data_IF_882773889743
#
_entry.id   IF_882773889743
#
_cell.length_a   1.000
_cell.length_b   1.000
_cell.length_c   1.000
_cell.angle_alpha   90.00
_cell.angle_beta   90.00
_cell.angle_gamma   90.00
#
_symmetry.space_group_name_H-M   'P 1'
#
loop_
_entity.id
_entity.type
_entity.pdbx_description
1 polymer ?
#
# COMPACT_ATOMS: atom_id res chain seq x y z
N UNK A 1 13.10 -20.25 24.27
CA UNK A 1 14.43 -20.50 23.97
C UNK A 1 15.09 -19.06 23.04
N UNK A 2 16.00 -18.82 22.79
CA UNK A 2 16.89 -18.00 22.03
C UNK A 2 17.15 -18.21 20.95
N UNK A 3 16.54 -17.15 20.05
CA UNK A 3 16.42 -17.76 18.19
C UNK A 3 18.12 -17.69 17.27
N UNK A 4 18.83 -16.89 18.23
CA UNK A 4 20.21 -16.90 18.05
C UNK A 4 21.06 -18.00 18.37
N UNK A 5 19.66 -19.06 19.06
CA UNK A 5 20.50 -20.18 19.49
C UNK A 5 20.49 -21.60 18.58
N UNK A 6 21.28 -21.83 17.46
CA UNK A 6 20.68 -22.77 16.77
C UNK A 6 20.26 -24.64 16.98
N UNK A 7 21.02 -24.87 18.16
CA UNK A 7 20.46 -26.59 18.99
C UNK A 7 19.42 -25.92 19.78
N UNK A 8 18.88 -24.85 20.20
CA UNK A 8 17.47 -24.53 20.36
C UNK A 8 16.04 -24.55 19.08
N UNK A 9 16.69 -23.84 18.30
CA UNK A 9 15.60 -23.60 16.70
C UNK A 9 15.57 -25.33 16.06
N UNK A 10 17.04 -25.86 16.43
CA UNK A 10 17.08 -27.39 15.73
C UNK A 10 15.72 -28.38 16.58
N UNK A 11 15.97 -28.33 17.95
CA UNK A 11 14.91 -28.82 19.10
C UNK A 11 13.40 -28.50 18.72
N UNK A 12 13.28 -27.27 18.51
CA UNK A 12 11.91 -27.02 17.62
C UNK A 12 11.14 -27.10 16.76
N UNK A 13 12.19 -28.04 15.77
CA UNK A 13 12.22 -28.60 14.82
C UNK A 13 12.14 -27.85 13.12
N UNK A 14 12.39 -26.61 13.32
CA UNK A 14 12.68 -25.19 12.27
C UNK A 14 13.30 -26.18 11.05
N UNK A 15 14.12 -26.76 10.95
CA UNK A 15 14.50 -27.06 9.89
C UNK A 15 13.09 -27.70 8.76
N UNK A 16 12.10 -28.23 9.37
CA UNK A 16 10.96 -28.80 9.05
C UNK A 16 10.01 -28.19 8.22
N UNK A 17 9.93 -26.68 8.50
CA UNK A 17 9.41 -25.61 8.35
C UNK A 17 9.26 -25.17 6.94
N UNK A 18 8.42 -25.10 6.12
CA UNK A 18 8.45 -24.05 4.81
C UNK A 18 9.14 -22.92 4.95
N UNK A 19 8.34 -21.63 5.76
CA UNK A 19 8.75 -20.50 5.94
C UNK A 19 8.97 -20.12 7.30
N UNK A 20 9.96 -19.41 7.30
CA UNK A 20 10.55 -18.95 8.57
C UNK A 20 10.58 -17.12 8.67
N UNK A 21 9.84 -16.51 9.79
CA UNK A 21 10.09 -15.03 10.02
C UNK A 21 10.41 -14.91 10.90
N UNK A 22 11.51 -14.03 10.56
CA UNK A 22 12.48 -13.29 11.83
C UNK A 22 12.19 -11.92 11.97
N UNK A 23 11.58 -11.52 13.01
CA UNK A 23 10.81 -10.41 13.39
C UNK A 23 11.56 -9.67 14.73
N UNK A 24 12.55 -9.62 15.16
CA UNK A 24 13.31 -8.80 16.53
C UNK A 24 13.12 -7.46 16.53
N UNK A 25 12.31 -6.55 16.35
CA UNK A 25 12.47 -5.31 16.77
C UNK A 25 13.29 -4.53 16.18
N UNK A 26 14.11 -3.96 17.62
CA UNK A 26 15.77 -3.39 17.18
C UNK A 26 16.78 -4.24 17.40
N UNK A 27 17.01 -5.53 17.96
CA UNK A 27 18.13 -6.36 17.69
C UNK A 27 18.35 -6.33 16.15
N UNK A 28 19.30 -5.78 15.34
CA UNK A 28 19.68 -6.19 14.81
C UNK A 28 20.68 -7.55 14.21
N UNK A 29 21.42 -7.40 15.58
CA UNK A 29 22.34 -8.28 15.78
C UNK A 29 21.64 -10.04 15.82
N UNK A 30 20.49 -10.14 16.42
CA UNK A 30 19.79 -11.40 16.42
C UNK A 30 19.86 -11.32 15.18
N UNK A 31 18.95 -10.53 14.23
CA UNK A 31 18.28 -10.36 13.41
C UNK A 31 19.10 -11.15 12.28
N UNK A 32 20.86 -10.73 12.18
CA UNK A 32 21.35 -10.90 11.48
C UNK A 32 21.75 -12.72 11.67
N UNK A 33 22.03 -12.98 13.16
CA UNK A 33 22.70 -14.44 12.99
C UNK A 33 21.62 -14.97 13.21
N UNK A 34 20.37 -15.13 13.59
CA UNK A 34 19.38 -16.20 13.23
C UNK A 34 18.60 -15.96 11.65
N UNK A 35 19.32 -15.03 10.56
CA UNK A 35 19.10 -15.71 8.94
C UNK A 35 19.76 -16.28 8.63
N UNK A 36 21.53 -16.07 9.03
CA UNK A 36 22.34 -17.34 9.02
C UNK A 36 22.13 -18.30 8.98
N UNK A 37 21.54 -18.96 10.41
CA UNK A 37 21.52 -19.94 11.29
C UNK A 37 19.91 -20.75 10.34
N UNK A 38 19.02 -19.86 10.44
CA UNK A 38 17.61 -20.38 9.38
C UNK A 38 18.22 -21.23 8.16
N UNK A 39 19.34 -19.91 7.15
CA UNK A 39 19.52 -20.48 6.26
C UNK A 39 20.62 -21.70 5.92
N UNK A 40 21.47 -21.77 7.18
CA UNK A 40 22.58 -23.05 7.29
C UNK A 40 21.65 -24.49 7.95
N UNK A 41 20.69 -23.92 8.50
CA UNK A 41 19.38 -24.83 8.63
C UNK A 41 18.72 -25.67 7.30
N UNK A 42 18.83 -24.94 6.36
CA UNK A 42 18.30 -25.07 5.29
C UNK A 42 16.71 -24.91 4.58
N UNK A 43 15.80 -23.42 5.74
CA UNK A 43 14.88 -23.17 5.72
C UNK A 43 14.51 -22.52 4.42
N UNK A 44 13.43 -23.31 3.46
CA UNK A 44 13.08 -23.10 2.00
C UNK A 44 13.55 -21.34 1.53
N UNK A 45 12.16 -20.53 2.34
CA UNK A 45 11.75 -19.38 2.64
C UNK A 45 11.54 -18.48 3.68
N UNK A 46 12.82 -17.59 3.79
CA UNK A 46 12.96 -16.59 4.85
C UNK A 46 12.28 -15.37 4.49
N UNK A 47 11.81 -14.57 5.60
CA UNK A 47 11.36 -13.35 5.74
C UNK A 47 11.77 -12.43 6.84
N UNK A 48 12.84 -11.73 6.32
CA UNK A 48 13.09 -10.83 7.61
C UNK A 48 12.24 -9.57 7.84
N UNK A 49 12.28 -9.05 8.85
CA UNK A 49 11.71 -7.52 9.17
C UNK A 49 13.48 -6.91 9.14
N UNK A 50 13.41 -5.85 8.90
CA UNK A 50 14.48 -4.45 9.35
C UNK A 50 13.80 -3.10 9.33
N UNK A 51 14.24 -2.35 10.33
CA UNK A 51 13.06 -1.41 10.77
C UNK A 51 14.12 -0.13 10.20
N UNK A 52 15.73 -0.59 9.63
CA UNK A 52 16.38 0.38 8.85
C UNK A 52 16.96 -0.61 7.50
N UNK A 53 16.58 0.50 6.19
CA UNK A 53 17.00 0.11 4.89
C UNK A 53 17.84 -0.64 4.82
N UNK A 54 19.20 0.10 5.00
CA UNK A 54 20.73 0.13 5.08
C UNK A 54 20.62 -1.47 5.50
N UNK A 55 20.06 -2.47 5.88
CA UNK A 55 20.49 -3.99 6.29
C UNK A 55 19.51 -4.42 5.00
N UNK A 56 18.95 -3.69 4.58
CA UNK A 56 18.17 -4.82 3.12
C UNK A 56 19.24 -5.63 2.31
N UNK A 57 19.95 -4.96 1.53
CA UNK A 57 21.41 -5.58 0.90
C UNK A 57 22.32 -6.63 1.67
N UNK A 58 21.93 -6.34 3.00
CA UNK A 58 23.36 -7.20 3.97
C UNK A 58 22.26 -8.41 4.09
N UNK A 59 21.33 -8.68 4.68
CA UNK A 59 20.18 -9.43 4.71
C UNK A 59 19.78 -10.21 3.71
N UNK A 60 19.38 -9.79 2.37
CA UNK A 60 19.63 -10.72 1.55
C UNK A 60 20.83 -11.44 1.09
N UNK A 61 21.91 -10.86 1.00
CA UNK A 61 23.20 -11.32 0.72
C UNK A 61 23.22 -12.67 1.96
N UNK A 62 22.87 -12.46 3.03
CA UNK A 62 22.84 -13.48 3.94
C UNK A 62 21.46 -14.68 3.79
N UNK A 63 20.67 -15.10 3.03
CA UNK A 63 19.88 -15.92 2.73
C UNK A 63 18.48 -15.57 2.57
N UNK A 64 18.24 -14.12 3.18
CA UNK A 64 16.79 -14.11 3.26
C UNK A 64 15.77 -13.93 1.61
N UNK A 65 15.09 -14.66 1.72
CA UNK A 65 14.59 -14.34 0.11
C UNK A 65 13.29 -13.23 0.03
N UNK A 66 12.90 -12.90 1.40
CA UNK A 66 12.02 -11.78 1.37
C UNK A 66 12.78 -10.40 2.73
N UNK A 67 13.16 -9.08 2.72
CA UNK A 67 12.81 -8.32 3.50
C UNK A 67 11.68 -7.01 3.54
N UNK A 68 11.02 -7.09 4.66
CA UNK A 68 10.62 -6.08 4.94
C UNK A 68 10.54 -4.84 5.80
N UNK A 69 9.81 -4.01 5.63
CA UNK A 69 10.28 -2.41 6.19
C UNK A 69 8.82 -1.95 6.77
N UNK A 70 8.30 -2.52 8.14
CA UNK A 70 7.16 -1.88 8.40
C UNK A 70 6.55 -0.68 8.34
N UNK A 71 8.19 -0.04 9.16
CA UNK A 71 8.10 1.31 9.42
C UNK A 71 7.97 2.24 8.33
N UNK A 72 8.65 1.99 7.20
CA UNK A 72 8.73 2.63 6.16
C UNK A 72 7.27 2.67 5.15
N UNK A 73 7.03 1.56 4.97
CA UNK A 73 5.33 1.12 4.39
C UNK A 73 4.28 2.27 5.44
N UNK A 74 4.22 2.37 6.64
CA UNK A 74 3.60 2.65 7.43
C UNK A 74 3.55 4.06 7.36
N UNK A 75 4.93 4.86 7.19
CA UNK A 75 5.75 5.91 7.05
C UNK A 75 4.88 6.60 5.68
N UNK A 76 4.98 5.90 4.64
CA UNK A 76 4.89 6.00 3.25
C UNK A 76 3.29 6.34 3.40
N UNK A 77 2.31 5.07 3.90
CA UNK A 77 0.69 5.18 3.64
C UNK A 77 0.45 6.47 4.44
N UNK A 78 1.14 6.80 5.77
CA UNK A 78 0.53 7.88 6.44
C UNK A 78 1.03 8.99 5.67
N UNK A 79 2.44 9.79 4.88
CA UNK A 79 2.73 10.37 3.89
C UNK A 79 1.62 10.73 2.91
N UNK A 80 1.15 9.66 2.38
CA UNK A 80 0.23 9.90 1.25
C UNK A 80 -1.03 10.34 1.63
N UNK A 81 -1.60 9.52 2.64
CA UNK A 81 -2.55 10.13 3.69
C UNK A 81 -2.84 11.58 3.63
N UNK A 82 -1.68 12.32 4.60
CA UNK A 82 -1.59 13.61 5.11
C UNK A 82 -1.02 14.15 3.60
N UNK A 83 -0.32 13.69 2.61
CA UNK A 83 -0.68 14.47 1.90
C UNK A 83 -1.18 15.81 1.04
N UNK A 84 -0.54 16.14 -0.09
CA UNK A 84 -1.52 17.32 -1.00
C UNK A 84 -2.74 16.80 -1.40
N UNK A 85 -2.77 15.32 -1.21
CA UNK A 85 -3.70 14.84 -1.96
C UNK A 85 -5.25 14.16 -1.03
N UNK A 86 -4.87 14.36 0.17
CA UNK A 86 -6.09 13.71 0.74
C UNK A 86 -6.48 12.33 0.41
N UNK A 87 -6.10 11.38 0.13
CA UNK A 87 -6.39 9.98 -0.67
C UNK A 87 -6.92 8.89 0.57
N UNK A 88 -7.90 8.49 1.12
CA UNK A 88 -8.69 7.38 1.93
C UNK A 88 -7.34 6.76 2.05
N UNK A 89 -8.08 5.80 0.21
CA UNK A 89 -7.37 4.66 -0.11
C UNK A 89 -5.94 4.88 -0.97
N UNK A 90 -4.68 4.49 -0.98
CA UNK A 90 -3.30 4.72 -1.84
C UNK A 90 -3.07 3.33 -2.24
N UNK A 91 -2.87 2.63 -3.08
CA UNK A 91 -2.10 1.57 -3.67
C UNK A 91 -1.18 1.83 -4.85
N UNK A 92 0.35 2.13 -4.89
CA UNK A 92 0.66 2.01 -5.83
C UNK A 92 1.09 0.74 -6.41
N UNK A 93 0.94 0.59 -7.68
CA UNK A 93 0.67 -0.37 -8.57
C UNK A 93 2.29 -0.54 -9.04
N UNK A 94 3.20 0.58 -9.68
CA UNK A 94 4.32 0.74 -10.16
C UNK A 94 5.23 1.85 -9.68
N UNK A 95 5.96 2.27 -10.59
CA UNK A 95 6.64 3.73 -10.65
C UNK A 95 5.79 4.67 -11.18
N UNK A 96 4.99 4.38 -12.04
CA UNK A 96 4.11 5.52 -12.63
C UNK A 96 2.62 5.49 -11.80
N UNK A 97 2.15 4.43 -12.22
CA UNK A 97 0.41 4.28 -11.77
C UNK A 97 0.27 4.01 -10.47
N UNK A 98 -1.03 4.32 -9.95
CA UNK A 98 -1.32 4.33 -8.61
C UNK A 98 -3.00 3.85 -8.77
N UNK A 99 -3.39 2.93 -7.90
CA UNK A 99 -4.74 3.21 -7.51
C UNK A 99 -5.73 3.93 -6.52
N UNK A 100 -6.14 4.86 -6.53
CA UNK A 100 -6.54 5.87 -5.61
C UNK A 100 -8.07 5.70 -5.30
N UNK A 101 -8.79 6.34 -4.16
CA UNK A 101 -10.33 6.41 -3.42
C UNK A 101 -10.23 7.72 -3.65
N UNK A 102 -11.21 8.57 -4.56
CA UNK A 102 -11.78 9.89 -4.72
C UNK A 102 -12.81 9.79 -3.74
N UNK A 103 -13.31 10.99 -3.19
CA UNK A 103 -14.68 10.76 -2.48
C UNK A 103 -15.79 12.03 -3.36
N UNK A 104 -16.66 11.84 -3.94
CA UNK A 104 -16.99 12.81 -4.70
C UNK A 104 -17.53 13.84 -4.03
N UNK A 105 -17.71 15.17 -4.43
CA UNK A 105 -18.35 16.41 -3.52
C UNK A 105 -19.45 16.24 -3.73
N UNK A 106 -20.47 16.86 -2.66
CA UNK A 106 -21.54 17.27 -2.67
C UNK A 106 -22.04 18.00 -3.59
N UNK A 107 -21.54 18.59 -4.39
CA UNK A 107 -22.01 19.86 -5.74
C UNK A 107 -21.93 19.12 -6.78
N UNK A 108 -21.16 17.94 -6.98
CA UNK A 108 -20.57 17.33 -8.06
C UNK A 108 -22.49 16.91 -9.12
N UNK A 109 -22.43 16.91 -10.34
CA UNK A 109 -23.89 16.47 -10.83
C UNK A 109 -23.63 15.21 -11.49
N UNK A 110 -24.27 14.54 -11.12
CA UNK A 110 -24.72 13.15 -11.44
C UNK A 110 -24.67 13.07 -12.76
N UNK A 111 -23.27 12.46 -13.07
CA UNK A 111 -22.80 12.14 -14.80
C UNK A 111 -22.88 10.85 -15.05
N UNK A 112 -23.08 10.46 -16.08
CA UNK A 112 -23.02 9.25 -16.79
C UNK A 112 -21.55 9.37 -16.96
N UNK A 113 -20.42 7.54 -17.25
CA UNK A 113 -19.46 7.34 -17.58
C UNK A 113 -19.04 7.78 -18.83
N UNK A 114 -20.00 7.32 -19.59
CA UNK A 114 -19.84 8.03 -20.60
C UNK A 114 -19.69 9.73 -21.00
N UNK A 115 -20.69 10.10 -20.37
CA UNK A 115 -20.06 11.48 -20.35
C UNK A 115 -19.50 12.48 -19.94
N UNK A 116 -18.73 11.57 -18.59
CA UNK A 116 -17.96 12.08 -17.51
C UNK A 116 -16.24 12.09 -18.73
N UNK A 117 -16.29 11.10 -19.53
CA UNK A 117 -15.34 10.73 -20.56
C UNK A 117 -13.47 11.21 -19.63
N UNK A 118 -13.74 10.04 -18.16
CA UNK A 118 -12.42 10.07 -17.24
C UNK A 118 -11.22 9.57 -18.32
N UNK A 119 -11.21 8.76 -19.14
CA UNK A 119 -9.98 8.20 -20.05
C UNK A 119 -9.61 9.29 -21.01
N UNK A 120 -10.40 9.74 -21.73
CA UNK A 120 -10.23 10.72 -22.67
C UNK A 120 -9.51 12.38 -22.21
N UNK A 121 -10.34 12.35 -21.65
CA UNK A 121 -10.38 14.09 -20.49
C UNK A 121 -9.09 14.35 -19.77
N UNK A 122 -8.96 12.74 -19.26
CA UNK A 122 -7.79 12.98 -17.79
C UNK A 122 -7.16 11.42 -17.65
N UNK A 123 -7.32 10.82 -18.28
CA UNK A 123 -6.15 9.52 -18.78
C UNK A 123 -6.64 8.84 -17.55
N UNK A 124 -7.50 8.13 -17.16
CA UNK A 124 -7.64 7.64 -15.98
C UNK A 124 -9.17 6.48 -16.24
N UNK A 125 -8.37 5.58 -15.43
CA UNK A 125 -9.63 4.41 -15.60
C UNK A 125 -10.25 4.62 -14.24
N UNK A 126 -11.91 4.32 -14.25
CA UNK A 126 -12.81 4.05 -12.92
C UNK A 126 -13.07 2.62 -13.12
N UNK A 127 -12.49 1.92 -11.90
CA UNK A 127 -12.14 0.91 -11.51
C UNK A 127 -13.48 -0.06 -10.36
N UNK A 128 -14.08 0.66 -9.68
CA UNK A 128 -15.06 0.63 -8.84
C UNK A 128 -15.64 1.42 -8.48
N UNK A 129 -16.92 1.73 -8.01
CA UNK A 129 -18.38 2.94 -7.45
C UNK A 129 -18.58 2.20 -6.31
N UNK A 130 -18.67 2.83 -4.84
CA UNK A 130 -18.94 2.93 -4.11
C UNK A 130 -19.83 3.44 -3.57
N UNK A 131 -20.83 3.35 -3.17
CA UNK A 131 -22.28 4.16 -2.72
C UNK A 131 -21.78 4.76 -1.60
N UNK A 132 -23.02 5.57 -1.16
CA UNK A 132 -22.85 6.01 0.55
C UNK A 132 -23.94 4.80 1.09
N UNK A 133 -24.74 4.20 0.00
CA UNK A 133 -25.30 2.83 0.93
C UNK A 133 -24.99 1.58 1.14
N UNK A 134 -23.45 1.52 0.65
CA UNK A 134 -22.37 0.36 0.68
C UNK A 134 -22.56 -0.21 -0.55
N UNK A 135 -23.22 -0.26 -1.22
CA UNK A 135 -23.88 -0.85 -2.77
C UNK A 135 -22.36 -0.60 -3.30
N UNK A 136 -21.00 -1.66 -3.81
CA UNK A 136 -20.14 -1.85 -4.59
C UNK A 136 -20.18 -2.00 -6.17
N UNK A 137 -19.70 -2.09 -7.16
CA UNK A 137 -20.18 -2.35 -8.26
C UNK A 137 -19.09 -1.68 -9.31
N UNK A 138 -18.50 -2.53 -10.30
CA UNK A 138 -17.41 -2.02 -11.64
C UNK A 138 -18.72 -1.32 -12.39
N UNK A 139 -18.54 -0.01 -12.64
CA UNK A 139 -19.46 0.38 -13.64
C UNK A 139 -19.14 0.63 -14.89
N UNK A 140 -19.68 0.51 -15.41
CA UNK A 140 -20.05 0.52 -17.04
C UNK A 140 -20.59 1.85 -17.41
N UNK A 141 -20.32 2.08 -19.22
CA UNK A 141 -20.10 3.27 -19.35
C UNK A 141 -21.70 4.34 -19.43
N UNK A 142 -23.09 3.40 -18.86
CA UNK A 142 -24.24 4.24 -18.58
C UNK A 142 -24.53 4.14 -16.97
N UNK A 143 -23.40 3.73 -16.12
CA UNK A 143 -24.02 4.00 -15.50
C UNK A 143 -23.39 5.80 -14.46
N UNK A 144 -24.04 6.28 -13.63
CA UNK A 144 -23.77 7.56 -13.15
C UNK A 144 -23.09 7.77 -11.63
N UNK A 145 -22.20 8.16 -11.92
CA UNK A 145 -21.15 8.94 -10.47
C UNK A 145 -22.33 9.71 -10.00
N UNK A 146 -22.89 9.77 -8.69
CA UNK A 146 -23.59 10.51 -7.82
C UNK A 146 -22.35 11.31 -6.73
N UNK A 147 -22.84 12.56 -6.34
CA UNK A 147 -22.87 12.96 -4.74
C UNK A 147 -21.88 11.72 -4.12
N UNK A 148 -21.34 12.04 -2.96
CA UNK A 148 -20.67 11.12 -2.16
C UNK A 148 -20.54 9.70 -2.58
N UNK A 149 -20.35 9.53 -3.61
CA UNK A 149 -19.94 8.33 -4.26
C UNK A 149 -18.39 8.29 -3.82
N UNK A 150 -17.78 7.14 -3.49
CA UNK A 150 -16.58 6.70 -3.60
C UNK A 150 -15.81 6.12 -4.50
N UNK A 151 -15.48 6.79 -5.47
CA UNK A 151 -14.64 5.97 -7.14
C UNK A 151 -13.27 5.66 -6.53
N UNK A 152 -12.77 4.38 -7.14
CA UNK A 152 -11.56 3.75 -7.54
C UNK A 152 -11.26 4.06 -8.25
N UNK A 153 -10.17 4.46 -8.64
CA UNK A 153 -10.10 5.30 -10.31
C UNK A 153 -8.13 4.74 -10.19
N UNK A 154 -7.68 4.22 -11.50
CA UNK A 154 -6.32 3.97 -11.71
C UNK A 154 -5.73 5.35 -12.87
N UNK A 155 -4.78 5.36 -12.79
CA UNK A 155 -3.81 6.29 -13.47
C UNK A 155 -2.51 6.88 -13.32
N UNK A 156 -1.87 7.68 -13.58
CA UNK A 156 -0.69 8.24 -12.83
C UNK A 156 -0.70 9.70 -12.17
N UNK A 157 0.01 9.96 -11.02
CA UNK A 157 0.01 10.70 -10.05
C UNK A 157 -0.95 12.39 -10.90
N UNK A 158 -0.14 12.62 -11.43
CA UNK A 158 -0.54 13.78 -12.63
C UNK A 158 -2.69 13.71 -13.31
N UNK A 159 -2.31 12.44 -13.40
CA UNK A 159 -3.38 12.47 -13.89
C UNK A 159 -5.16 12.13 -13.27
N UNK A 160 -4.72 11.64 -12.64
CA UNK A 160 -5.67 11.70 -11.25
C UNK A 160 -5.68 12.67 -10.04
N UNK A 161 -4.99 13.77 -10.17
CA UNK A 161 -5.33 14.76 -9.67
C UNK A 161 -5.65 15.41 -10.61
N UNK A 162 -5.39 15.46 -11.96
CA UNK A 162 -6.11 16.36 -13.04
C UNK A 162 -7.88 15.65 -12.64
N UNK A 163 -7.74 14.74 -12.46
CA UNK A 163 -9.56 14.21 -12.56
C UNK A 163 -10.10 14.85 -11.03
N UNK A 164 -9.30 14.19 -9.95
CA UNK A 164 -10.17 14.87 -8.89
C UNK A 164 -10.44 16.32 -8.90
N UNK A 165 -9.23 17.33 -9.76
CA UNK A 165 -9.75 18.62 -9.82
C UNK A 165 -10.90 18.85 -10.78
N UNK A 166 -11.28 18.24 -11.33
CA UNK A 166 -12.07 18.07 -12.47
C UNK A 166 -13.49 18.19 -11.65
N UNK A 167 -13.23 16.47 -11.11
CA UNK A 167 -14.95 16.44 -10.16
C UNK A 167 -15.36 16.88 -8.88
N UNK A 168 -14.39 17.33 -8.15
CA UNK A 168 -14.16 18.10 -7.23
C UNK A 168 -14.14 19.86 -6.48
N UNK A 169 -13.32 19.88 -8.04
CA UNK A 169 -12.91 21.30 -7.96
C UNK A 169 -11.53 21.82 -7.13
N UNK A 170 -11.21 22.87 -7.23
CA UNK A 170 -9.29 22.81 -6.37
C UNK A 170 -9.89 23.10 -4.79
N UNK A 171 -9.15 21.66 -4.07
CA UNK A 171 -8.97 21.64 -2.90
C UNK A 171 -8.32 22.62 -2.66
N UNK A 172 -8.41 23.18 -1.31
CA UNK A 172 -8.05 23.94 -0.11
C UNK A 172 -7.77 22.99 0.99
N UNK A 173 -6.49 22.44 0.96
CA UNK A 173 -6.28 21.62 2.47
C UNK A 173 -6.68 22.72 3.55
N UNK A 174 -7.63 22.22 4.29
CA UNK A 174 -7.66 22.69 5.93
C UNK A 174 -6.81 21.79 7.13
N UNK A 175 -6.17 21.77 7.06
CA UNK A 175 -5.44 20.82 8.29
C UNK A 175 -6.40 21.19 9.16
N UNK A 176 -6.61 19.93 9.90
CA UNK A 176 -7.72 20.16 11.40
C UNK A 176 -6.61 21.56 12.26
N UNK A 177 -7.31 22.77 12.06
CA UNK A 177 -7.53 23.24 13.20
C UNK A 177 -7.85 23.07 14.54
N UNK A 178 -6.41 23.09 15.59
CA UNK A 178 -6.94 22.99 17.24
C UNK A 178 -8.34 23.32 17.34
N UNK A 179 -9.55 22.67 17.64
CA UNK A 179 -10.13 23.29 18.23
C UNK A 179 -10.09 23.30 20.27
#
# INVERSE_FOLDING_TARGET
ADAADEEALRELGVKDVDVAIVAFGHNDQATVLTTVILKEMGVKYIVVRVDNSFYIPIIKKLGANEVVTPQKAAGEALANRLGEYDYKDFYKLDKKYSVVSIVVNQSFIPTSLIALQAKEKYGVNILLVVRDDGCSFVPGGKDRILPNDKVFVVGTTKNIRDFRKGINGVYKKRWPVKS
#
